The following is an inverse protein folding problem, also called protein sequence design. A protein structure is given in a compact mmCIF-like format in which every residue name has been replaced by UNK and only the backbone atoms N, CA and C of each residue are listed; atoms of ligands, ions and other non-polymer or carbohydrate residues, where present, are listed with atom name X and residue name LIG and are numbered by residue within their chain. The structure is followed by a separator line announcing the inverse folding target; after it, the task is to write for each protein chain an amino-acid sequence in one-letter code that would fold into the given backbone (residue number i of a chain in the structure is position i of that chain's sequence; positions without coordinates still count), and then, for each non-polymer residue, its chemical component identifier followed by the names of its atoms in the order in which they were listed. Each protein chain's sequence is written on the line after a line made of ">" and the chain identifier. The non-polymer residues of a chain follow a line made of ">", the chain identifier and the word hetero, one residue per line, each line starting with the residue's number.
data_IF_793806239855
#
_entry.id   IF_793806239855
#
_cell.length_a   1.000
_cell.length_b   1.000
_cell.length_c   1.000
_cell.angle_alpha   90.00
_cell.angle_beta   90.00
_cell.angle_gamma   90.00
#
_symmetry.space_group_name_H-M   'P 1'
#
loop_
_entity.id
_entity.type
_entity.pdbx_description
1 polymer ?
#
# COMPACT_ATOMS: atom_id res chain seq x y z
N UNK A 1 2.84 -20.98 -9.17
CA UNK A 1 3.20 -20.52 -9.27
C UNK A 1 4.74 -20.63 -8.80
N UNK A 2 5.73 -20.63 -9.23
CA UNK A 2 7.14 -20.17 -8.30
C UNK A 2 7.54 -19.23 -7.75
N UNK A 3 7.94 -19.00 -6.92
CA UNK A 3 8.30 -17.87 -5.63
C UNK A 3 9.60 -16.94 -6.50
N UNK A 4 9.53 -15.72 -6.87
CA UNK A 4 10.48 -15.28 -7.34
C UNK A 4 11.77 -15.03 -6.86
N UNK A 5 13.07 -15.03 -7.05
CA UNK A 5 14.01 -15.28 -6.27
C UNK A 5 13.96 -13.55 -6.24
N UNK A 6 14.41 -13.36 -4.42
CA UNK A 6 14.51 -11.71 -3.76
C UNK A 6 15.64 -11.23 -4.56
N UNK A 7 15.18 -9.96 -4.64
CA UNK A 7 16.08 -9.16 -4.76
C UNK A 7 16.79 -8.41 -3.88
N UNK A 8 16.62 -8.40 -2.63
CA UNK A 8 17.23 -8.39 -1.34
C UNK A 8 18.21 -9.06 -1.31
N UNK A 9 19.92 -8.15 -1.03
CA UNK A 9 20.90 -8.94 -1.29
C UNK A 9 21.10 -9.17 0.64
N UNK A 10 20.38 -8.69 1.59
CA UNK A 10 20.90 -8.98 3.21
C UNK A 10 19.57 -9.93 3.28
N UNK A 11 20.30 -11.64 4.60
CA UNK A 11 18.93 -12.28 4.64
C UNK A 11 17.40 -12.07 5.10
N UNK A 12 17.59 -11.06 6.09
CA UNK A 12 16.22 -10.70 6.67
C UNK A 12 15.05 -10.27 6.20
N UNK A 13 15.42 -9.28 5.15
CA UNK A 13 15.04 -8.57 4.01
C UNK A 13 14.47 -9.65 2.71
N UNK A 14 15.27 -10.26 2.35
CA UNK A 14 15.30 -11.35 1.64
C UNK A 14 14.11 -12.72 2.28
N UNK A 15 14.44 -12.84 3.16
CA UNK A 15 12.94 -13.32 4.16
C UNK A 15 12.04 -12.68 4.05
N UNK A 16 11.67 -11.78 4.45
CA UNK A 16 10.72 -10.78 4.34
C UNK A 16 9.90 -10.28 2.85
N UNK A 17 10.94 -10.08 2.21
CA UNK A 17 10.17 -10.24 0.39
C UNK A 17 10.07 -11.78 0.09
N UNK A 18 10.52 -12.89 0.51
CA UNK A 18 9.56 -13.96 0.08
C UNK A 18 8.75 -14.18 0.72
N UNK A 19 8.22 -13.75 2.18
CA UNK A 19 7.38 -13.87 2.80
C UNK A 19 5.88 -13.10 1.76
N UNK A 20 6.55 -11.82 1.07
CA UNK A 20 5.53 -10.56 0.82
C UNK A 20 4.97 -11.93 -0.69
N UNK A 21 6.00 -12.21 -1.27
CA UNK A 21 5.78 -13.28 -2.90
C UNK A 21 5.12 -14.36 -2.31
N UNK A 22 4.51 -15.21 -0.93
CA UNK A 22 4.05 -16.09 -0.97
C UNK A 22 2.75 -16.02 -0.11
N UNK A 23 2.15 -14.96 0.34
CA UNK A 23 1.19 -13.94 1.31
C UNK A 23 0.25 -13.67 0.55
N UNK A 24 1.19 -13.04 -0.50
CA UNK A 24 0.08 -11.95 -1.39
C UNK A 24 -0.64 -12.37 -2.53
N UNK A 25 -0.18 -13.80 -3.52
CA UNK A 25 -1.10 -14.63 -3.71
C UNK A 25 -1.67 -15.28 -2.87
N UNK A 26 -1.92 -15.74 -1.98
CA UNK A 26 -2.40 -16.45 -0.81
C UNK A 26 -4.01 -15.90 -0.44
N UNK A 27 -3.77 -14.57 -0.25
CA UNK A 27 -4.39 -13.62 0.20
C UNK A 27 -5.41 -13.51 -1.10
N UNK A 28 -5.04 -13.03 -2.26
CA UNK A 28 -6.29 -12.58 -3.65
C UNK A 28 -6.78 -13.92 -3.76
N UNK A 29 -5.92 -15.10 -3.80
CA UNK A 29 -6.54 -16.23 -4.03
C UNK A 29 -7.93 -16.85 -3.31
N UNK A 30 -7.53 -16.45 -1.43
CA UNK A 30 -8.38 -17.10 -0.85
C UNK A 30 -9.86 -16.71 -0.98
N UNK A 31 -10.91 -17.97 -1.50
CA UNK A 31 -11.98 -18.51 -1.13
C UNK A 31 -12.48 -17.96 -0.10
N UNK A 32 -12.14 -18.24 1.24
CA UNK A 32 -12.69 -18.18 2.54
C UNK A 32 -12.28 -17.05 2.96
N UNK A 33 -13.13 -16.40 3.35
CA UNK A 33 -13.02 -14.52 3.91
C UNK A 33 -12.36 -15.20 5.59
N UNK A 34 -12.25 -15.91 6.24
CA UNK A 34 -11.83 -16.19 7.52
C UNK A 34 -10.04 -16.49 7.51
N UNK A 35 -9.34 -16.92 6.35
CA UNK A 35 -8.04 -17.47 5.65
C UNK A 35 -7.98 -16.35 4.88
N UNK A 36 -8.65 -15.46 4.11
CA UNK A 36 -8.67 -14.26 3.70
C UNK A 36 -8.15 -12.84 4.74
N UNK A 37 -8.33 -12.88 5.41
CA UNK A 37 -8.60 -11.75 6.46
C UNK A 37 -7.35 -12.41 7.27
N UNK A 38 -6.77 -14.16 7.50
CA UNK A 38 -5.69 -14.23 8.28
C UNK A 38 -4.67 -13.76 7.07
N UNK A 39 -4.48 -14.41 5.66
CA UNK A 39 -3.62 -13.38 5.12
C UNK A 39 -2.86 -12.48 4.75
N UNK A 40 -4.39 -11.46 4.65
CA UNK A 40 -4.62 -10.20 4.92
C UNK A 40 -3.26 -9.39 5.84
N UNK A 41 -3.97 -10.00 7.12
CA UNK A 41 -3.02 -9.80 8.67
C UNK A 41 -1.42 -10.02 8.95
N UNK A 42 -1.77 -11.23 8.30
CA UNK A 42 0.29 -11.41 7.86
C UNK A 42 0.97 -10.74 6.99
N UNK A 43 -0.04 -10.29 5.87
CA UNK A 43 1.12 -9.07 5.21
C UNK A 43 1.06 -8.05 5.57
N UNK A 44 -0.39 -7.41 6.42
CA UNK A 44 -0.16 -6.25 7.05
C UNK A 44 1.41 -6.01 8.14
N UNK A 45 1.46 -7.24 8.67
CA UNK A 45 2.74 -7.46 9.08
C UNK A 45 3.71 -6.87 8.94
N UNK A 46 3.97 -7.80 7.35
CA UNK A 46 5.43 -7.11 7.02
C UNK A 46 5.23 -5.61 6.51
N UNK A 47 4.37 -5.02 6.48
CA UNK A 47 4.13 -3.63 5.42
C UNK A 47 4.35 -2.63 7.61
N UNK A 48 3.91 -3.03 8.39
CA UNK A 48 3.79 -1.74 9.13
C UNK A 48 3.79 -2.46 10.80
N UNK A 49 3.36 -1.96 11.90
CA UNK A 49 3.23 -2.62 12.88
C UNK A 49 2.68 -3.74 13.34
N UNK A 50 3.49 -4.76 13.85
CA UNK A 50 2.58 -6.41 14.01
C UNK A 50 1.60 -6.38 14.78
N UNK A 51 0.25 -6.91 14.13
CA UNK A 51 -1.26 -6.94 15.32
C UNK A 51 -1.83 -5.90 15.16
N UNK A 52 -1.50 -4.43 14.60
CA UNK A 52 -2.23 -3.40 14.61
C UNK A 52 -2.98 -3.41 13.38
N UNK A 53 -3.43 -3.97 12.25
CA UNK A 53 -4.16 -4.25 11.72
C UNK A 53 -5.68 -5.45 11.62
N UNK A 54 -4.83 -6.00 12.57
CA UNK A 54 -5.85 -7.21 13.05
C UNK A 54 -7.48 -6.50 13.63
N UNK A 55 -7.20 -5.61 14.28
CA UNK A 55 -8.28 -4.31 14.73
C UNK A 55 -9.36 -3.86 13.22
N UNK A 56 -8.90 -3.78 12.15
CA UNK A 56 -8.88 -3.26 11.29
C UNK A 56 -10.10 -4.48 10.27
N UNK A 57 -9.95 -5.57 10.66
CA UNK A 57 -10.40 -6.98 9.57
C UNK A 57 -11.37 -7.22 11.11
N UNK A 58 -11.14 -7.20 11.91
CA UNK A 58 -11.68 -8.24 13.15
C UNK A 58 -12.84 -7.61 13.61
N UNK A 59 -14.00 -7.96 14.53
CA UNK A 59 -14.77 -7.71 15.51
C UNK A 59 -15.96 -7.65 14.81
N UNK A 60 -17.17 -6.43 15.30
CA UNK A 60 -18.21 -6.40 14.79
C UNK A 60 -17.97 -5.03 13.70
N UNK A 61 -19.08 -4.72 12.95
CA UNK A 61 -18.74 -4.32 12.28
C UNK A 61 -18.77 -2.77 11.86
N UNK A 62 -19.41 -2.13 13.69
CA UNK A 62 -19.28 -0.96 14.20
C UNK A 62 -17.56 -0.60 14.52
N UNK A 63 -17.67 -1.57 15.54
CA UNK A 63 -16.02 -1.81 15.76
C UNK A 63 -14.63 -1.21 14.47
N UNK A 64 -14.93 -2.12 13.66
CA UNK A 64 -14.14 -2.25 12.30
C UNK A 64 -14.48 -0.68 11.38
N UNK A 65 -15.48 -0.10 11.49
CA UNK A 65 -15.94 1.02 10.89
C UNK A 65 -15.01 2.04 11.66
N UNK A 66 -14.98 2.05 13.16
CA UNK A 66 -14.34 3.26 13.61
C UNK A 66 -12.83 3.17 14.07
N UNK A 67 -12.33 1.63 13.83
CA UNK A 67 -11.46 1.37 13.55
C UNK A 67 -10.71 2.10 11.98
N UNK A 68 -11.25 1.64 10.94
CA UNK A 68 -11.28 1.91 9.43
C UNK A 68 -11.43 3.57 9.24
N UNK A 69 -11.90 4.47 9.96
CA UNK A 69 -11.61 5.72 10.16
C UNK A 69 -10.65 6.46 10.92
N UNK A 70 -10.24 6.01 11.94
CA UNK A 70 -8.42 6.26 12.28
C UNK A 70 -7.67 6.20 11.58
N UNK A 71 -7.59 4.66 11.21
CA UNK A 71 -6.76 4.58 10.45
C UNK A 71 -6.24 5.80 9.16
N UNK A 72 -7.67 5.91 8.53
CA UNK A 72 -7.70 6.75 7.42
C UNK A 72 -7.31 7.62 7.91
N UNK A 73 -7.49 8.51 9.22
CA UNK A 73 -7.35 10.12 9.28
C UNK A 73 -5.61 9.92 9.42
N UNK A 74 -4.91 9.00 10.33
CA UNK A 74 -3.61 9.03 10.47
C UNK A 74 -2.61 8.68 9.02
N UNK A 75 -3.45 7.87 8.22
CA UNK A 75 -2.81 7.85 6.99
C UNK A 75 -2.59 9.28 6.25
N UNK A 76 -4.32 9.58 6.43
CA UNK A 76 -4.11 11.39 5.55
C UNK A 76 -3.09 12.26 6.35
N UNK A 77 -3.02 12.18 7.70
CA UNK A 77 -2.27 13.19 8.17
C UNK A 77 -0.70 12.93 8.08
N UNK A 78 -0.76 11.50 7.70
CA UNK A 78 1.00 11.14 7.50
C UNK A 78 1.53 11.44 6.40
N UNK A 79 0.10 11.40 5.22
CA UNK A 79 0.83 11.45 3.56
C UNK A 79 0.95 13.36 3.30
N UNK A 80 -0.37 13.99 4.18
CA UNK A 80 -0.23 15.28 4.08
C UNK A 80 0.93 16.06 4.63
N UNK A 81 1.97 15.18 5.67
CA UNK A 81 3.12 15.61 6.22
C UNK A 81 4.19 15.62 5.09
N UNK A 82 3.99 14.27 4.83
CA UNK A 82 5.68 13.66 3.98
C UNK A 82 5.28 14.74 2.64
N UNK A 83 4.08 15.17 1.80
CA UNK A 83 3.73 16.03 0.52
C UNK A 83 4.46 17.15 1.10
N UNK A 84 3.72 17.94 2.43
CA UNK A 84 4.51 19.49 2.38
C UNK A 84 5.86 18.90 2.93
N UNK A 85 6.21 18.28 3.46
CA UNK A 85 7.49 18.52 3.93
C UNK A 85 8.83 17.86 2.97
N UNK A 86 8.41 17.23 1.91
CA UNK A 86 9.31 16.99 0.71
C UNK A 86 9.69 18.67 -0.16
N UNK A 87 10.41 18.72 -0.16
CA UNK A 87 11.14 20.12 -0.97
C UNK A 87 11.31 19.10 -2.49
N UNK A 88 10.82 20.01 -3.44
CA UNK A 88 10.65 19.71 -4.87
C UNK A 88 11.22 21.05 -5.75
N UNK A 89 11.77 21.07 -6.64
CA UNK A 89 12.46 21.90 -7.45
C UNK A 89 11.00 22.91 -7.94
N UNK A 90 11.30 24.13 -8.20
CA UNK A 90 9.97 24.91 -9.09
C UNK A 90 9.10 23.74 -10.55
N UNK A 91 9.94 23.12 -11.33
CA UNK A 91 9.79 22.35 -12.27
C UNK A 91 8.62 21.09 -11.91
N UNK A 92 9.10 20.73 -10.59
CA UNK A 92 8.14 19.57 -9.71
C UNK A 92 7.13 19.65 -8.71
N UNK A 93 6.79 21.37 -8.77
CA UNK A 93 5.93 21.88 -7.85
C UNK A 93 4.38 20.82 -8.49
N UNK A 94 4.15 21.05 -9.92
CA UNK A 94 2.58 20.34 -10.75
C UNK A 94 2.64 19.30 -9.95
N UNK A 95 3.39 18.15 -9.89
CA UNK A 95 3.69 17.47 -9.45
C UNK A 95 3.50 16.64 -8.09
N UNK A 96 3.87 17.66 -7.12
CA UNK A 96 3.56 17.68 -5.70
C UNK A 96 2.25 18.13 -5.56
N UNK A 97 1.29 19.02 -6.19
CA UNK A 97 -0.06 19.40 -6.10
C UNK A 97 -0.80 18.47 -6.54
N UNK A 98 -0.34 17.73 -7.98
CA UNK A 98 -1.40 16.26 -8.53
C UNK A 98 -1.38 15.45 -7.44
N UNK A 99 -0.04 15.20 -6.53
CA UNK A 99 -0.14 13.65 -5.48
C UNK A 99 -0.91 14.34 -4.19
N UNK A 100 -0.92 15.43 -4.09
CA UNK A 100 -1.72 16.27 -3.07
C UNK A 100 -3.52 16.22 -3.32
N UNK A 101 -3.52 16.29 -4.72
CA UNK A 101 -5.05 16.25 -5.27
C UNK A 101 -5.47 14.70 -5.10
N UNK A 102 -4.62 13.80 -5.85
CA UNK A 102 -4.77 12.50 -5.44
C UNK A 102 -5.33 12.02 -4.12
N UNK A 103 -4.57 12.38 -3.20
CA UNK A 103 -4.77 12.12 -1.80
C UNK A 103 -6.07 12.07 -1.18
N UNK A 104 -6.64 13.62 -1.62
CA UNK A 104 -8.03 14.51 -1.34
C UNK A 104 -9.12 13.24 -1.80
N UNK A 105 -9.14 13.22 -3.53
CA UNK A 105 -9.45 12.67 -4.32
C UNK A 105 -10.01 10.97 -3.65
N UNK A 106 -8.95 9.89 -3.44
CA UNK A 106 -8.56 9.15 -2.98
C UNK A 106 -9.44 8.62 -1.48
N UNK A 107 -9.11 9.89 -0.59
CA UNK A 107 -10.01 9.64 0.49
C UNK A 107 -11.40 9.74 0.82
N UNK A 108 -11.99 11.06 -0.26
CA UNK A 108 -13.28 10.85 -0.23
C UNK A 108 -13.77 9.74 -0.60
N UNK A 109 -13.60 9.46 -2.02
CA UNK A 109 -14.01 7.96 -2.58
C UNK A 109 -13.91 6.93 -1.74
N UNK A 110 -12.52 6.27 -0.98
CA UNK A 110 -12.94 5.43 -0.20
C UNK A 110 -13.94 5.61 0.86
N UNK A 111 -14.01 7.13 1.83
CA UNK A 111 -15.16 7.00 2.53
C UNK A 111 -16.30 6.68 1.86
N UNK A 112 -16.80 7.13 0.68
CA UNK A 112 -17.90 6.95 0.17
C UNK A 112 -18.31 5.41 -0.20
N UNK A 113 -17.43 4.27 0.28
CA UNK A 113 -17.26 3.25 -0.67
C UNK A 113 -17.46 2.98 -2.32
N UNK A 114 -16.64 3.83 -3.03
CA UNK A 114 -16.66 3.96 -4.37
C UNK A 114 -15.48 3.24 -4.23
N UNK A 115 -15.03 1.97 -3.97
CA UNK A 115 -13.89 1.31 -3.91
C UNK A 115 -13.10 1.42 -5.17
N UNK A 116 -13.87 0.87 -6.42
CA UNK A 116 -13.48 0.64 -7.66
C UNK A 116 -12.82 2.25 -8.13
N UNK A 117 -13.19 3.39 -7.68
CA UNK A 117 -12.90 4.56 -8.15
C UNK A 117 -11.62 5.12 -7.78
N UNK A 118 -11.69 4.62 -6.04
CA UNK A 118 -10.62 5.09 -5.45
C UNK A 118 -9.48 4.19 -5.58
N UNK A 119 -9.34 3.21 -5.75
CA UNK A 119 -8.38 2.18 -6.26
C UNK A 119 -7.02 2.57 -7.54
N UNK A 120 -7.34 2.88 -8.18
CA UNK A 120 -6.34 3.60 -9.48
C UNK A 120 -6.00 4.93 -9.03
N UNK A 121 -6.82 5.70 -8.32
CA UNK A 121 -6.24 7.03 -7.54
C UNK A 121 -4.93 6.37 -6.34
N UNK A 122 -5.61 5.50 -5.47
CA UNK A 122 -4.41 5.04 -4.28
C UNK A 122 -3.36 4.84 -5.27
N UNK A 123 -2.99 4.10 -6.72
CA UNK A 123 -1.93 3.12 -7.13
C UNK A 123 -1.42 4.93 -7.49
N UNK A 124 -2.20 5.62 -8.26
CA UNK A 124 -1.64 6.79 -8.53
C UNK A 124 -0.57 7.89 -7.55
N UNK A 125 -2.00 7.96 -6.21
CA UNK A 125 -1.10 8.40 -5.12
C UNK A 125 0.40 8.05 -4.90
N UNK A 126 0.69 6.24 -4.32
CA UNK A 126 1.57 5.71 -4.18
C UNK A 126 2.83 5.80 -5.07
N UNK A 127 2.52 6.25 -6.57
CA UNK A 127 3.86 6.07 -7.42
C UNK A 127 4.02 7.50 -7.38
N UNK A 128 3.24 8.77 -7.36
CA UNK A 128 3.51 9.97 -6.92
C UNK A 128 4.05 10.27 -5.47
N UNK A 129 4.22 9.73 -4.50
CA UNK A 129 4.86 9.54 -3.48
C UNK A 129 6.31 9.25 -3.95
N UNK A 130 6.13 7.65 -4.52
CA UNK A 130 7.58 7.68 -4.95
C UNK A 130 8.63 8.37 -5.79
N UNK A 131 8.40 9.31 -6.44
CA UNK A 131 8.25 10.43 -7.68
C UNK A 131 8.90 11.48 -6.38
N UNK A 132 7.87 11.87 -5.66
CA UNK A 132 8.60 12.90 -4.65
C UNK A 132 9.59 12.88 -3.56
N UNK A 133 9.54 11.38 -3.30
CA UNK A 133 10.50 11.13 -2.42
C UNK A 133 11.88 10.68 -2.90
N UNK A 134 12.30 10.33 -4.46
CA UNK A 134 12.81 9.85 -5.30
C UNK A 134 13.32 9.74 -5.95
N UNK A 135 12.25 10.87 -6.79
CA UNK A 135 12.83 11.68 -7.73
C UNK A 135 12.64 10.85 -9.38
N UNK A 136 13.68 11.29 -9.98
CA UNK A 136 13.75 10.32 -11.03
C UNK A 136 14.09 8.80 -11.16
N UNK A 137 14.86 8.60 -9.41
CA UNK A 137 15.01 6.89 -9.66
C UNK A 137 13.32 6.55 -9.32
N UNK A 138 12.78 6.64 -8.79
CA UNK A 138 11.65 6.27 -8.88
C UNK A 138 10.92 5.58 -9.96
N UNK A 139 11.57 5.85 -11.20
CA UNK A 139 11.22 5.72 -13.00
C UNK A 139 12.50 4.40 -12.89
N UNK A 140 13.65 4.51 -12.45
CA UNK A 140 14.46 3.09 -12.42
C UNK A 140 14.11 2.02 -13.13
N UNK A 141 14.66 1.00 -14.04
CA UNK A 141 13.88 -0.08 -13.91
C UNK A 141 14.83 -1.01 -12.88
N UNK A 142 15.48 -0.53 -11.81
CA UNK A 142 15.80 -1.04 -10.53
C UNK A 142 15.17 -0.27 -9.27
N UNK A 143 14.33 0.24 -9.66
CA UNK A 143 13.66 1.47 -7.95
C UNK A 143 13.29 0.27 -7.59
N UNK A 144 13.51 -1.21 -7.45
CA UNK A 144 12.36 -2.07 -6.42
C UNK A 144 13.79 -2.59 -5.79
N UNK A 145 14.28 -2.88 -6.64
CA UNK A 145 15.89 -3.31 -6.18
C UNK A 145 16.50 -2.18 -4.59
N UNK A 146 16.57 -1.05 -5.65
CA UNK A 146 16.77 0.01 -4.78
C UNK A 146 16.13 0.53 -3.07
N UNK A 147 14.87 0.43 -3.13
CA UNK A 147 13.55 1.11 -2.33
C UNK A 147 14.15 -0.70 -1.19
N UNK A 148 14.12 -2.23 -1.71
CA UNK A 148 14.08 -2.66 -0.78
C UNK A 148 16.02 -2.77 -0.19
N UNK A 149 17.02 -2.18 -0.35
CA UNK A 149 17.88 -1.52 0.00
C UNK A 149 17.68 -0.62 0.85
N UNK A 150 17.04 0.10 0.83
CA UNK A 150 16.87 0.99 1.60
C UNK A 150 16.06 0.69 2.82
N UNK A 151 15.30 0.27 2.98
CA UNK A 151 14.23 -0.30 3.84
C UNK A 151 13.25 -1.74 3.18
N UNK A 152 13.07 -2.83 3.52
CA UNK A 152 12.82 -4.00 3.83
C UNK A 152 10.95 -3.76 3.27
N UNK A 153 10.53 -2.83 4.21
CA UNK A 153 8.99 -2.74 4.29
C UNK A 153 8.94 -1.71 2.96
N UNK A 154 9.51 -0.69 3.25
CA UNK A 154 9.40 -0.31 1.91
C UNK A 154 9.65 -0.82 0.48
N UNK A 155 10.54 -1.42 0.25
CA UNK A 155 10.33 -2.45 -0.62
C UNK A 155 9.11 -3.50 -1.21
N UNK A 156 8.14 -3.86 0.08
CA UNK A 156 7.09 -4.65 0.00
C UNK A 156 5.97 -4.37 -0.35
N UNK A 157 6.27 -2.61 0.20
CA UNK A 157 4.98 -1.76 -0.54
C UNK A 157 4.87 -1.32 -2.04
N UNK A 158 6.20 -0.99 -2.21
CA UNK A 158 6.33 -0.55 -3.87
C UNK A 158 6.06 -1.95 -4.68
N UNK A 159 6.68 -2.70 -4.42
CA UNK A 159 6.24 -4.23 -4.74
C UNK A 159 4.48 -4.12 -4.94
N UNK A 160 3.81 -4.19 -3.50
CA UNK A 160 2.47 -4.51 -3.66
C UNK A 160 1.64 -3.29 -4.36
N UNK A 161 2.11 -2.02 -4.51
CA UNK A 161 1.83 -1.09 -5.09
C UNK A 161 2.19 -1.71 -6.83
N UNK A 162 3.08 -2.14 -7.42
CA UNK A 162 3.00 -3.05 -8.25
C UNK A 162 2.18 -4.04 -8.82
N UNK A 163 2.07 -4.91 -8.02
CA UNK A 163 0.66 -5.83 -7.60
C UNK A 163 -0.49 -5.33 -8.38
N UNK A 164 -1.22 -4.39 -7.23
CA UNK A 164 -2.40 -3.14 -7.54
C UNK A 164 -2.60 -2.56 -8.84
N UNK A 165 -1.48 -2.63 -9.33
CA UNK A 165 -1.31 -1.35 -10.77
C UNK A 165 -1.71 -2.24 -11.81
N UNK A 166 -1.09 -3.82 -11.77
CA UNK A 166 -1.36 -4.98 -12.70
C UNK A 166 -2.48 -5.36 -12.92
N UNK A 167 -3.69 -5.17 -11.31
CA UNK A 167 -4.92 -5.05 -11.61
C UNK A 167 -6.44 -4.45 -11.90
N UNK A 168 -5.41 -3.33 -12.11
CA UNK A 168 -6.60 -2.14 -12.38
C UNK A 168 -7.47 -2.02 -13.48
N UNK A 169 -6.79 -2.96 -14.62
CA UNK A 169 -8.14 -4.05 -15.50
C UNK A 169 -8.60 -4.90 -14.70
N UNK A 170 -8.33 -5.64 -14.19
CA UNK A 170 -9.09 -7.19 -13.71
C UNK A 170 -10.29 -7.05 -13.24
N UNK A 171 -11.31 -8.29 -13.00
CA UNK A 171 -12.20 -8.56 -12.46
C UNK A 171 -11.79 -9.22 -11.18
N UNK A 172 -11.54 -8.14 -10.64
CA UNK A 172 -11.61 -8.40 -8.99
C UNK A 172 -12.86 -7.75 -8.05
N UNK A 173 -13.03 -8.37 -6.91
CA UNK A 173 -14.02 -8.64 -6.16
C UNK A 173 -13.55 -7.04 -5.56
N UNK A 174 -15.07 -6.76 -5.32
CA UNK A 174 -15.19 -5.23 -4.44
C UNK A 174 -14.48 -5.47 -3.18
N UNK A 175 -14.53 -6.56 -2.25
CA UNK A 175 -14.17 -7.06 -1.40
C UNK A 175 -12.58 -7.21 -1.01
N UNK A 176 -11.83 -7.92 -2.04
CA UNK A 176 -10.28 -8.13 -2.39
C UNK A 176 -9.66 -6.46 -2.15
N UNK A 177 -10.79 -5.85 -3.22
CA UNK A 177 -10.11 -4.17 -3.57
C UNK A 177 -10.35 -3.26 -2.22
N UNK A 178 -11.32 -3.93 -1.56
CA UNK A 178 -11.18 -2.94 -0.09
C UNK A 178 -9.96 -3.25 0.91
N UNK A 179 -9.56 -4.66 0.78
CA UNK A 179 -8.88 -5.02 1.96
C UNK A 179 -7.32 -4.66 1.19
N UNK A 180 -6.78 -4.74 0.03
CA UNK A 180 -5.87 -4.46 -0.63
C UNK A 180 -5.33 -2.77 0.07
N UNK A 181 -6.82 -1.64 -0.38
CA UNK A 181 -6.89 -0.49 0.00
C UNK A 181 -6.14 -0.23 1.26
N UNK A 182 -7.23 -1.35 2.21
CA UNK A 182 -6.53 -0.82 3.60
C UNK A 182 -5.05 -1.46 3.81
N UNK A 183 -4.92 -2.52 3.25
CA UNK A 183 -3.16 -2.62 3.39
C UNK A 183 -2.18 -1.37 3.26
N UNK A 184 -2.96 -0.95 1.76
CA UNK A 184 -1.49 0.04 1.43
C UNK A 184 -2.00 1.54 2.10
N UNK A 185 -3.30 1.77 2.81
CA UNK A 185 -3.62 2.98 3.53
C UNK A 185 -2.86 2.66 4.89
N UNK A 186 -2.47 1.43 5.49
CA UNK A 186 -2.11 1.05 6.84
C UNK A 186 -0.52 0.56 6.52
N UNK A 187 0.04 0.59 5.50
CA UNK A 187 1.67 0.83 5.48
C UNK A 187 1.96 1.97 5.55
N UNK A 188 1.05 3.37 4.83
CA UNK A 188 1.35 4.52 4.66
C UNK A 188 0.73 5.37 6.09
N UNK A 189 -0.10 4.87 6.81
CA UNK A 189 0.01 5.18 8.19
C UNK A 189 0.84 5.03 9.28
N UNK A 190 1.63 3.66 8.91
CA UNK A 190 2.68 3.14 10.32
C UNK A 190 4.10 3.75 9.56
N UNK A 191 3.79 4.27 8.13
CA UNK A 191 5.32 5.07 7.79
C UNK A 191 5.38 6.47 8.55
#
# INVERSE_FOLDING_TARGET
>A
MSVPEPLAEDPIAADVEKAAYELFPLFVQAENRVLRDQYAIAFANLLGNPGEFYTVVSGSAGERLVHVERLLHAFRENVELLIRKTWVEKHDEKSKEKVHEDLLIFVQEFQSGAVRKAFPHFVSLSMGIARLLFGSQAQAPDFLEYTFRIDPKLGVFYWFIGRLKEQESGEISDEIRTLELLLGVFALASF
#
